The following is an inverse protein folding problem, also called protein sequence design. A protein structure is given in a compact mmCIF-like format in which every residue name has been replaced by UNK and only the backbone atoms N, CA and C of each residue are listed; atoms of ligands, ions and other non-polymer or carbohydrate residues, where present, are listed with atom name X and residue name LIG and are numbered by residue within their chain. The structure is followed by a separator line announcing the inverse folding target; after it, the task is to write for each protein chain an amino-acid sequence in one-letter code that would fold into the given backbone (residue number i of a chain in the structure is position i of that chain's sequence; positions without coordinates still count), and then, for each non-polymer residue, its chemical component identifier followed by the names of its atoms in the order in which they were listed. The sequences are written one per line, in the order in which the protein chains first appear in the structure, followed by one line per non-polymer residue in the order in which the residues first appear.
data_IF_854751818328
#
_entry.id   IF_854751818328
#
_cell.length_a   1.000
_cell.length_b   1.000
_cell.length_c   1.000
_cell.angle_alpha   90.00
_cell.angle_beta   90.00
_cell.angle_gamma   90.00
#
_symmetry.space_group_name_H-M   'P 1'
#
loop_
_entity.id
_entity.type
_entity.pdbx_description
1 polymer ?
#
# COMPACT_ATOMS: atom_id res chain seq x y z
N UNK A 1 17.26 11.60 26.63
CA UNK A 1 16.29 11.56 25.86
C UNK A 1 16.30 10.21 24.74
N UNK A 2 15.47 9.22 25.56
CA UNK A 2 15.27 7.80 25.06
C UNK A 2 15.31 7.84 23.53
N UNK A 3 15.40 7.28 22.38
CA UNK A 3 14.84 6.74 21.34
C UNK A 3 14.91 5.79 21.08
N UNK A 4 14.00 5.53 20.70
CA UNK A 4 13.96 3.61 20.08
C UNK A 4 13.38 3.96 18.66
N UNK A 5 14.05 3.27 18.02
CA UNK A 5 13.85 2.47 16.34
C UNK A 5 13.59 0.89 16.51
N UNK A 6 12.51 1.16 15.73
CA UNK A 6 12.11 -0.55 15.70
C UNK A 6 11.60 -0.52 13.80
N UNK A 7 11.99 -1.54 13.36
CA UNK A 7 12.16 -1.85 11.70
C UNK A 7 12.39 -2.95 11.76
N UNK A 8 11.76 -3.24 9.82
CA UNK A 8 12.16 -4.99 9.73
C UNK A 8 13.35 -4.42 8.59
N UNK A 9 14.53 -4.53 8.46
CA UNK A 9 15.29 -4.15 6.97
C UNK A 9 15.43 -5.30 6.54
N UNK A 10 14.39 -6.46 6.27
CA UNK A 10 13.88 -7.79 5.37
C UNK A 10 13.34 -6.20 4.75
N UNK A 11 12.46 -5.13 4.68
CA UNK A 11 11.77 -4.33 3.42
C UNK A 11 12.32 -3.53 2.60
N UNK A 12 12.18 -2.83 1.69
CA UNK A 12 12.35 -2.15 0.88
C UNK A 12 13.69 -1.30 1.25
N UNK A 13 14.73 -1.03 0.62
CA UNK A 13 15.90 0.49 1.65
C UNK A 13 14.75 1.32 1.10
N UNK A 14 15.52 2.78 1.89
CA UNK A 14 14.99 3.81 1.88
C UNK A 14 15.68 4.41 0.34
N UNK A 15 14.17 5.13 -0.13
CA UNK A 15 14.21 5.43 -1.95
C UNK A 15 14.88 6.65 -1.84
N UNK A 16 15.98 6.48 -2.19
CA UNK A 16 16.99 8.21 -2.44
C UNK A 16 17.07 8.29 -4.34
N UNK A 17 15.72 9.22 -4.31
CA UNK A 17 15.70 9.97 -6.05
C UNK A 17 17.22 10.43 -5.96
N UNK A 18 17.28 9.61 -7.52
CA UNK A 18 18.61 9.95 -8.55
C UNK A 18 19.24 9.46 -7.79
N UNK A 19 19.74 8.74 -6.40
CA UNK A 19 20.68 7.71 -5.75
C UNK A 19 21.26 6.36 -6.58
N UNK A 20 22.46 6.43 -5.97
CA UNK A 20 22.96 5.08 -6.29
C UNK A 20 22.73 3.84 -5.41
N UNK A 21 22.64 2.86 -5.34
CA UNK A 21 22.70 1.61 -4.32
C UNK A 21 23.69 2.07 -3.19
N UNK A 22 24.80 2.36 -3.32
CA UNK A 22 25.55 2.51 -2.17
C UNK A 22 25.13 3.89 -1.48
N UNK A 23 24.20 5.41 -1.91
CA UNK A 23 23.58 6.00 -1.46
C UNK A 23 22.35 5.42 -0.93
N UNK A 24 21.71 4.52 -1.15
CA UNK A 24 20.46 3.52 -0.42
C UNK A 24 21.31 3.20 0.57
N UNK A 25 22.36 2.23 0.56
CA UNK A 25 22.98 1.88 1.77
C UNK A 25 23.37 2.56 2.78
N UNK A 26 24.04 3.56 2.43
CA UNK A 26 24.35 4.82 3.02
C UNK A 26 22.87 5.06 4.42
N UNK A 27 22.52 5.85 3.53
CA UNK A 27 20.77 6.19 3.88
C UNK A 27 20.29 5.01 5.39
N UNK A 28 20.41 3.74 4.74
CA UNK A 28 20.05 2.97 5.64
C UNK A 28 20.59 3.20 7.40
N UNK A 29 20.11 2.78 8.23
CA UNK A 29 20.07 2.86 9.91
C UNK A 29 21.15 2.18 9.82
N UNK A 30 21.31 0.90 9.86
CA UNK A 30 22.64 -0.38 9.80
C UNK A 30 23.89 0.51 9.69
N UNK A 31 23.66 1.61 8.61
CA UNK A 31 24.91 2.77 8.01
C UNK A 31 25.76 3.56 9.44
N UNK A 32 24.57 4.23 10.55
CA UNK A 32 24.57 4.71 10.88
C UNK A 32 25.66 4.32 12.37
N UNK A 33 27.13 5.08 12.93
CA UNK A 33 27.44 4.67 14.39
C UNK A 33 26.61 4.88 15.49
N UNK A 34 24.80 5.30 15.07
CA UNK A 34 24.47 5.45 16.51
C UNK A 34 23.88 3.93 16.68
N UNK A 35 23.87 2.72 16.05
CA UNK A 35 23.30 1.42 15.59
C UNK A 35 23.95 0.57 16.20
N UNK A 36 24.50 0.74 17.55
CA UNK A 36 24.93 0.07 18.38
C UNK A 36 24.69 -1.08 19.66
N UNK A 37 23.10 -0.56 19.96
CA UNK A 37 22.39 -0.92 20.60
C UNK A 37 21.01 -1.74 20.12
N UNK A 38 21.46 -3.59 20.06
CA UNK A 38 20.13 -3.90 19.13
C UNK A 38 19.63 -5.03 19.20
N UNK A 39 17.94 -4.67 19.81
CA UNK A 39 17.57 -6.57 20.06
C UNK A 39 16.47 -6.82 19.15
N UNK A 40 16.93 -8.22 18.78
CA UNK A 40 15.91 -8.74 17.83
C UNK A 40 14.85 -9.75 18.32
N UNK A 41 13.81 -9.10 17.96
CA UNK A 41 12.61 -9.97 18.11
C UNK A 41 12.38 -11.32 17.54
N UNK A 42 12.54 -12.54 17.44
CA UNK A 42 12.29 -13.60 16.69
C UNK A 42 10.78 -14.43 16.65
N UNK A 43 9.69 -14.23 18.03
CA UNK A 43 8.11 -14.73 17.68
C UNK A 43 7.29 -13.51 16.82
N UNK A 44 6.90 -14.78 15.81
CA UNK A 44 5.99 -14.06 15.00
C UNK A 44 4.85 -13.75 15.79
N UNK A 45 4.23 -12.86 16.48
CA UNK A 45 2.67 -12.81 17.02
C UNK A 45 1.91 -13.42 16.01
N UNK A 46 1.70 -12.94 15.13
CA UNK A 46 0.38 -12.93 14.11
C UNK A 46 0.28 -14.52 14.01
N UNK A 47 1.35 -15.25 13.76
CA UNK A 47 1.26 -16.90 13.50
C UNK A 47 0.60 -17.62 14.38
N UNK A 48 1.65 -16.54 15.56
CA UNK A 48 1.32 -17.81 17.60
C UNK A 48 -0.09 -17.35 17.55
N UNK A 49 -1.24 -16.45 17.47
CA UNK A 49 -2.17 -15.88 17.99
C UNK A 49 -2.74 -16.86 17.57
N UNK A 50 -3.13 -17.08 15.67
CA UNK A 50 -3.96 -17.62 14.80
C UNK A 50 -3.68 -19.25 14.69
N UNK A 51 -2.46 -19.68 15.47
CA UNK A 51 -2.57 -21.38 15.34
C UNK A 51 -2.52 -21.92 14.14
N UNK A 52 -2.42 -21.55 13.55
CA UNK A 52 -2.62 -21.79 11.92
C UNK A 52 -1.32 -22.17 11.30
N UNK A 53 -1.56 -23.60 11.30
CA UNK A 53 -0.15 -24.34 10.34
C UNK A 53 0.21 -23.69 9.04
N UNK A 54 -0.75 -23.48 7.97
CA UNK A 54 -0.37 -22.47 6.57
C UNK A 54 0.29 -21.29 7.04
N UNK A 55 -0.57 -20.58 7.60
CA UNK A 55 -0.12 -19.31 8.41
C UNK A 55 1.45 -19.91 8.88
N UNK A 56 2.01 -20.56 9.63
CA UNK A 56 3.56 -20.78 9.87
C UNK A 56 3.95 -21.11 8.73
N UNK A 57 3.80 -21.92 7.90
CA UNK A 57 5.10 -22.56 6.61
C UNK A 57 5.31 -21.38 6.07
N UNK A 58 4.29 -20.79 5.43
CA UNK A 58 3.89 -19.28 4.55
C UNK A 58 5.21 -18.43 5.71
N UNK A 59 5.33 -18.06 6.71
CA UNK A 59 5.67 -16.99 7.56
C UNK A 59 7.62 -17.42 7.62
N UNK A 60 7.80 -19.16 7.64
CA UNK A 60 8.83 -19.72 7.92
C UNK A 60 9.43 -19.70 5.85
N UNK A 61 8.87 -19.56 5.53
CA UNK A 61 9.46 -19.22 3.54
C UNK A 61 9.64 -17.83 3.46
N UNK A 62 8.69 -16.75 3.84
CA UNK A 62 9.42 -15.45 3.77
C UNK A 62 10.73 -15.28 4.52
N UNK A 63 10.90 -15.98 5.70
CA UNK A 63 11.68 -15.25 6.42
C UNK A 63 13.14 -16.18 5.75
N UNK A 64 12.82 -17.32 5.07
CA UNK A 64 14.04 -17.92 4.12
C UNK A 64 14.16 -16.91 2.90
N UNK A 65 13.55 -16.35 2.36
CA UNK A 65 13.43 -15.24 1.26
C UNK A 65 14.07 -13.70 1.71
N UNK A 66 13.55 -13.74 3.08
CA UNK A 66 14.37 -12.14 3.82
C UNK A 66 15.68 -12.16 4.01
N UNK A 67 16.09 -13.39 4.38
CA UNK A 67 17.49 -13.76 5.04
C UNK A 67 18.46 -15.03 4.02
N UNK A 68 17.69 -14.42 2.40
CA UNK A 68 18.71 -14.71 1.48
C UNK A 68 19.15 -16.40 1.77
N UNK A 69 18.49 -17.39 1.92
CA UNK A 69 18.09 -18.75 1.99
C UNK A 69 17.66 -19.43 1.04
N UNK A 70 17.34 -18.89 0.29
CA UNK A 70 15.97 -19.49 -0.47
C UNK A 70 17.50 -20.46 -2.03
N UNK A 71 17.13 -21.27 -2.16
CA UNK A 71 18.01 -21.67 -3.55
C UNK A 71 17.57 -20.95 -4.74
N UNK A 72 18.54 -19.60 -5.15
CA UNK A 72 19.04 -19.31 -6.37
C UNK A 72 19.49 -19.87 -7.60
N UNK A 73 19.03 -19.88 -8.78
CA UNK A 73 19.45 -20.05 -10.00
C UNK A 73 20.91 -19.38 -10.42
N UNK A 74 21.68 -20.09 -11.51
CA UNK A 74 22.59 -19.07 -12.37
C UNK A 74 22.34 -17.24 -12.06
N UNK A 75 21.33 -16.58 -12.45
CA UNK A 75 20.81 -15.90 -12.41
C UNK A 75 20.45 -15.26 -11.04
N UNK A 76 21.03 -15.21 -10.20
CA UNK A 76 20.34 -15.28 -8.67
C UNK A 76 18.77 -14.73 -8.28
N UNK A 77 17.94 -15.76 -9.47
CA UNK A 77 16.62 -15.94 -9.16
C UNK A 77 16.02 -17.07 -8.56
N UNK A 78 15.09 -16.23 -7.44
CA UNK A 78 14.70 -17.54 -6.81
C UNK A 78 13.33 -18.06 -7.45
N UNK A 79 13.02 -19.43 -7.32
CA UNK A 79 12.01 -19.96 -7.64
C UNK A 79 10.90 -20.13 -6.73
N UNK A 80 9.69 -19.70 -6.56
CA UNK A 80 8.96 -20.05 -5.55
C UNK A 80 7.81 -20.91 -6.00
N UNK A 81 7.97 -21.85 -5.05
CA UNK A 81 6.82 -22.97 -4.91
C UNK A 81 5.28 -22.57 -5.12
N UNK A 82 4.14 -23.52 -5.59
CA UNK A 82 3.00 -23.62 -5.74
C UNK A 82 2.36 -23.78 -4.80
N UNK A 83 3.27 -23.84 -3.26
CA UNK A 83 2.91 -24.06 -1.56
C UNK A 83 2.35 -22.27 -1.55
N UNK A 84 3.29 -22.06 -2.00
CA UNK A 84 3.47 -20.12 -1.71
C UNK A 84 2.49 -18.76 -2.19
N UNK A 85 2.67 -19.70 -3.59
CA UNK A 85 2.58 -18.66 -4.70
C UNK A 85 1.32 -19.57 -5.63
N UNK A 86 0.58 -18.94 -6.36
CA UNK A 86 0.13 -19.50 -7.76
C UNK A 86 0.28 -18.47 -8.95
N UNK A 87 0.92 -18.88 -9.12
CA UNK A 87 1.08 -17.92 -10.92
C UNK A 87 -0.21 -18.26 -12.26
N UNK A 88 0.05 -16.86 -12.52
CA UNK A 88 -1.25 -16.54 -13.67
C UNK A 88 -0.97 -16.05 -14.67
N UNK A 89 -1.07 -16.47 -15.40
CA UNK A 89 -0.37 -16.14 -17.04
C UNK A 89 -0.72 -14.61 -17.05
N UNK A 90 -2.29 -13.96 -16.47
CA UNK A 90 -2.17 -12.37 -16.94
C UNK A 90 -2.91 -11.74 -15.76
N UNK A 91 -3.05 -10.90 -16.24
CA UNK A 91 -3.73 -10.06 -15.47
C UNK A 91 -5.26 -10.00 -15.45
N UNK A 92 -5.85 -10.50 -16.42
CA UNK A 92 -7.07 -10.85 -16.44
C UNK A 92 -7.47 -11.67 -15.46
N UNK A 93 -6.86 -12.86 -15.50
CA UNK A 93 -6.89 -14.21 -13.93
C UNK A 93 -6.58 -13.50 -12.44
N UNK A 94 -5.24 -12.66 -12.52
CA UNK A 94 -5.07 -11.88 -11.08
C UNK A 94 -6.44 -11.30 -10.82
N UNK A 95 -6.87 -10.12 -11.80
CA UNK A 95 -8.47 -9.53 -11.53
C UNK A 95 -9.30 -10.43 -10.65
N UNK A 96 -9.61 -11.64 -11.43
CA UNK A 96 -10.45 -12.29 -11.43
C UNK A 96 -10.57 -13.34 -10.08
N UNK A 97 -9.29 -13.56 -10.04
CA UNK A 97 -8.84 -14.20 -9.31
C UNK A 97 -9.03 -13.89 -7.49
N UNK A 98 -8.80 -11.92 -7.24
CA UNK A 98 -8.78 -11.45 -6.48
C UNK A 98 -10.18 -10.94 -6.44
N UNK A 99 -10.87 -10.39 -7.71
CA UNK A 99 -12.18 -9.93 -7.19
C UNK A 99 -13.50 -10.82 -8.15
N UNK A 100 -13.42 -11.73 -7.42
CA UNK A 100 -14.08 -12.70 -8.22
C UNK A 100 -15.85 -12.10 -8.40
N UNK A 101 -16.52 -12.12 -9.23
CA UNK A 101 -17.84 -11.19 -9.30
C UNK A 101 -18.04 -9.72 -8.86
N UNK A 102 -17.09 -9.03 -9.40
CA UNK A 102 -16.45 -7.88 -8.66
C UNK A 102 -18.56 -7.29 -8.74
N UNK A 103 -19.42 -7.48 -9.97
CA UNK A 103 -20.64 -6.59 -10.25
C UNK A 103 -21.49 -6.83 -8.74
N UNK A 104 -21.42 -8.10 -8.41
CA UNK A 104 -22.42 -8.47 -7.81
C UNK A 104 -21.87 -7.82 -6.10
N UNK A 105 -20.46 -7.82 -5.50
CA UNK A 105 -19.89 -7.40 -4.93
C UNK A 105 -19.46 -6.17 -4.40
N UNK A 106 -19.52 -5.17 -5.50
CA UNK A 106 -18.63 -3.94 -5.60
C UNK A 106 -19.76 -3.17 -4.15
N UNK A 107 -21.30 -3.60 -4.07
CA UNK A 107 -21.25 -2.86 -2.33
C UNK A 107 -21.24 -3.48 -1.70
N UNK A 108 -20.36 -4.43 -1.41
CA UNK A 108 -20.34 -5.33 -0.33
C UNK A 108 -18.70 -4.57 0.50
N UNK A 109 -19.10 -3.91 1.42
CA UNK A 109 -17.39 -3.17 1.91
C UNK A 109 -16.53 -4.20 2.83
N UNK A 110 -17.38 -5.08 3.41
CA UNK A 110 -16.16 -6.49 4.42
C UNK A 110 -15.42 -6.85 3.16
N UNK A 111 -16.18 -7.52 1.53
CA UNK A 111 -15.58 -8.43 1.01
C UNK A 111 -14.47 -7.30 -0.13
N UNK A 112 -14.79 -5.89 -0.02
CA UNK A 112 -13.65 -5.31 -0.41
C UNK A 112 -12.54 -4.57 0.17
N UNK A 113 -12.47 -4.77 1.55
CA UNK A 113 -12.07 -4.45 2.62
C UNK A 113 -11.15 -5.59 3.03
N UNK A 114 -11.20 -6.98 2.14
CA UNK A 114 -10.23 -8.33 2.28
C UNK A 114 -9.41 -8.47 1.07
N UNK A 115 -9.36 -7.35 0.21
CA UNK A 115 -9.02 -7.51 -0.95
C UNK A 115 -7.87 -6.29 -1.57
N UNK A 116 -7.17 -6.49 -2.01
CA UNK A 116 -6.11 -5.62 -3.04
C UNK A 116 -4.89 -6.44 -4.02
N UNK A 117 -4.66 -5.63 -4.71
CA UNK A 117 -3.87 -5.99 -6.59
C UNK A 117 -2.53 -5.48 -5.36
N UNK A 118 -1.68 -5.53 -5.42
CA UNK A 118 -0.35 -4.87 -5.57
C UNK A 118 0.71 -4.78 -6.45
N UNK A 119 1.12 -4.13 -7.43
CA UNK A 119 2.04 -4.15 -8.62
C UNK A 119 3.47 -3.48 -8.13
N UNK A 120 4.72 -3.44 -9.15
CA UNK A 120 5.81 -3.34 -8.70
C UNK A 120 5.83 -1.66 -9.04
N UNK A 121 4.41 -1.41 -10.28
CA UNK A 121 5.28 0.14 -10.99
C UNK A 121 3.85 0.32 -11.19
N UNK A 122 3.70 2.56 -11.04
CA UNK A 122 2.38 2.56 -10.93
C UNK A 122 1.62 2.54 -12.46
N UNK A 123 2.52 2.33 -13.83
CA UNK A 123 1.74 2.07 -14.78
C UNK A 123 1.15 0.75 -14.53
N UNK A 124 1.41 -0.76 -13.82
CA UNK A 124 0.63 -1.78 -14.21
C UNK A 124 -0.16 -1.67 -13.17
N UNK A 125 -0.38 -0.72 -12.11
CA UNK A 125 -1.78 -0.04 -10.70
C UNK A 125 -2.56 0.39 -11.80
N UNK A 126 -2.00 1.30 -12.66
CA UNK A 126 -3.27 2.19 -14.13
C UNK A 126 -4.26 1.24 -14.44
N UNK A 127 -2.79 0.48 -15.18
CA UNK A 127 -4.04 -0.44 -15.76
C UNK A 127 -4.32 -1.60 -15.53
N UNK A 128 -4.50 -2.25 -14.02
CA UNK A 128 -5.36 -3.02 -13.38
C UNK A 128 -6.55 -2.17 -13.03
N UNK A 129 -6.20 -0.56 -12.60
CA UNK A 129 -7.44 -0.03 -12.05
C UNK A 129 -8.61 0.52 -13.02
N UNK A 130 -7.88 0.60 -14.68
CA UNK A 130 -8.23 0.83 -15.54
C UNK A 130 -9.67 -0.14 -15.75
N UNK A 131 -8.94 -1.78 -15.98
CA UNK A 131 -9.89 -2.81 -16.00
C UNK A 131 -11.13 -3.24 -15.10
N UNK A 132 -10.41 -2.93 -13.75
CA UNK A 132 -11.58 -2.97 -12.65
C UNK A 132 -12.82 -1.72 -12.97
N UNK A 133 -12.31 -0.78 -13.33
CA UNK A 133 -13.26 0.72 -13.55
C UNK A 133 -13.99 0.06 -14.50
N UNK A 134 -13.79 -0.70 -15.90
CA UNK A 134 -14.34 -0.87 -17.07
C UNK A 134 -15.79 -1.81 -16.34
N UNK A 135 -15.44 -2.49 -15.67
CA UNK A 135 -15.96 -3.99 -15.31
C UNK A 135 -17.08 -3.11 -14.25
N UNK A 136 -17.16 -2.12 -13.23
CA UNK A 136 -18.00 -1.75 -12.87
C UNK A 136 -18.84 -0.95 -13.47
N UNK A 137 -19.98 -1.16 -13.38
CA UNK A 137 -21.64 -0.20 -13.29
C UNK A 137 -21.56 1.11 -13.18
N UNK A 138 -22.57 2.12 -13.76
CA UNK A 138 -22.38 3.82 -13.55
C UNK A 138 -21.69 4.61 -14.37
N UNK A 139 -21.59 5.84 -13.94
CA UNK A 139 -21.09 7.00 -15.16
C UNK A 139 -19.70 6.91 -14.76
N UNK A 140 -18.58 7.41 -15.63
CA UNK A 140 -17.33 8.06 -15.21
C UNK A 140 -17.24 9.25 -14.60
N UNK A 141 -17.31 10.36 -13.61
CA UNK A 141 -17.28 11.12 -13.39
C UNK A 141 -15.68 11.41 -13.50
N UNK A 142 -15.23 12.29 -14.16
CA UNK A 142 -13.89 13.03 -14.25
C UNK A 142 -13.61 14.71 -13.74
N UNK A 143 -12.80 14.22 -12.83
CA UNK A 143 -11.86 15.57 -11.68
C UNK A 143 -11.01 15.87 -12.11
N UNK A 144 -11.02 17.35 -13.12
CA UNK A 144 -9.56 17.81 -13.69
C UNK A 144 -9.19 18.75 -12.22
N UNK A 145 -7.67 18.45 -12.49
CA UNK A 145 -6.79 19.61 -11.73
C UNK A 145 -6.79 20.71 -11.94
N UNK A 146 -7.17 21.93 -11.19
CA UNK A 146 -7.16 23.35 -11.38
C UNK A 146 -5.27 23.40 -11.57
N UNK A 147 -4.72 23.61 -12.38
CA UNK A 147 -3.17 24.06 -11.78
C UNK A 147 -3.06 25.66 -11.81
N UNK A 148 -3.97 26.43 -11.87
CA UNK A 148 -4.22 28.07 -11.54
C UNK A 148 -4.17 28.31 -10.31
N UNK A 149 -2.66 28.62 -9.92
CA UNK A 149 -2.34 29.84 -8.81
C UNK A 149 -3.12 30.86 -9.46
N UNK A 150 -4.52 30.93 -8.77
CA UNK A 150 -5.16 32.22 -8.67
C UNK A 150 -5.59 32.51 -7.44
N UNK A 151 -5.09 33.75 -6.94
CA UNK A 151 -4.65 34.78 -5.21
C UNK A 151 -3.32 34.15 -5.01
N UNK A 152 -2.59 34.98 -4.88
CA UNK A 152 -1.08 35.22 -4.14
C UNK A 152 -1.53 35.15 -2.73
N UNK A 153 -2.46 35.49 -2.27
CA UNK A 153 -3.45 35.57 -1.22
C UNK A 153 -3.83 34.50 -0.51
N UNK A 154 -4.46 33.36 -1.27
CA UNK A 154 -4.88 31.96 -0.51
C UNK A 154 -3.56 31.07 -0.50
N UNK A 155 -2.37 30.83 -0.60
CA UNK A 155 -1.38 30.41 -0.76
C UNK A 155 -1.56 29.32 0.42
N UNK A 156 -2.50 28.26 0.59
CA UNK A 156 -1.81 26.95 1.14
C UNK A 156 -0.83 26.19 0.56
N UNK A 157 0.19 26.72 0.40
CA UNK A 157 0.98 25.94 0.77
C UNK A 157 0.72 23.92 -0.21
N UNK A 158 1.19 24.78 -1.47
CA UNK A 158 1.32 23.52 -3.01
C UNK A 158 3.01 23.02 -2.94
N UNK A 159 3.61 22.10 -2.48
CA UNK A 159 5.38 22.54 -2.64
C UNK A 159 4.96 21.88 -4.52
N UNK A 160 5.77 22.52 -5.56
CA UNK A 160 5.46 22.52 -6.75
C UNK A 160 6.44 20.80 -6.91
N UNK A 161 7.35 20.34 -6.08
CA UNK A 161 7.62 18.74 -6.13
C UNK A 161 6.59 18.10 -5.67
N UNK A 162 5.83 18.06 -5.22
CA UNK A 162 4.76 17.17 -5.11
C UNK A 162 3.79 17.12 -6.30
N UNK A 163 3.55 17.51 -7.10
CA UNK A 163 2.94 17.88 -8.59
C UNK A 163 3.87 17.09 -9.34
N UNK A 164 5.23 17.39 -9.37
CA UNK A 164 6.10 17.09 -10.17
C UNK A 164 6.07 15.14 -9.90
N UNK A 165 6.09 15.14 -8.58
CA UNK A 165 6.13 13.24 -8.18
C UNK A 165 4.83 12.93 -8.49
N UNK A 166 3.54 13.05 -9.02
CA UNK A 166 2.92 12.80 -9.76
C UNK A 166 2.90 12.55 -10.65
N UNK A 167 3.60 13.11 -11.83
CA UNK A 167 3.72 13.51 -13.13
C UNK A 167 4.86 12.08 -13.49
N UNK A 168 5.57 11.70 -12.76
CA UNK A 168 6.85 10.89 -13.38
C UNK A 168 6.06 9.14 -12.85
N UNK A 169 5.09 9.26 -12.84
CA UNK A 169 4.25 7.76 -12.41
C UNK A 169 3.15 7.34 -13.31
N UNK A 170 2.46 7.40 -14.84
CA UNK A 170 1.81 7.05 -15.53
C UNK A 170 0.32 7.21 -15.21
N UNK A 171 0.32 7.52 -14.17
CA UNK A 171 -1.33 8.23 -14.04
C UNK A 171 -1.44 9.68 -14.53
N UNK A 172 -2.15 9.84 -15.48
CA UNK A 172 -2.31 11.42 -16.12
C UNK A 172 -2.66 12.20 -14.51
N UNK A 173 -1.11 12.79 -13.80
CA UNK A 173 -1.83 13.88 -12.59
C UNK A 173 -3.20 14.70 -12.61
N UNK A 174 -3.21 15.11 -14.01
CA UNK A 174 -4.62 16.15 -14.36
C UNK A 174 -6.03 15.81 -14.42
N UNK A 175 -6.29 14.69 -14.38
CA UNK A 175 -7.25 13.82 -14.28
C UNK A 175 -7.68 12.66 -13.34
N UNK A 176 -8.21 12.85 -12.65
CA UNK A 176 -9.13 11.43 -11.68
C UNK A 176 -10.56 11.23 -12.11
N UNK A 177 -10.48 9.92 -12.67
CA UNK A 177 -11.74 9.11 -13.17
C UNK A 177 -12.23 8.44 -11.86
N UNK A 178 -13.33 8.58 -11.23
CA UNK A 178 -13.83 7.77 -10.40
C UNK A 178 -15.39 7.25 -10.93
N UNK A 179 -15.62 6.40 -10.16
CA UNK A 179 -17.75 6.09 -10.21
C UNK A 179 -18.22 5.76 -9.04
N UNK A 180 -19.19 5.64 -8.57
CA UNK A 180 -19.63 5.28 -7.26
C UNK A 180 -19.74 3.66 -7.42
N UNK A 181 -19.50 3.46 -5.96
CA UNK A 181 -18.97 2.15 -5.21
C UNK A 181 -17.23 1.59 -4.99
N UNK A 182 -16.68 2.16 -6.36
CA UNK A 182 -15.27 2.31 -6.59
C UNK A 182 -14.42 1.77 -5.37
N UNK A 183 -13.31 1.20 -5.03
CA UNK A 183 -12.49 1.27 -3.61
C UNK A 183 -11.48 2.44 -4.00
N UNK A 184 -11.21 3.61 -3.08
CA UNK A 184 -10.16 4.99 -3.20
C UNK A 184 -9.07 4.56 -1.91
N UNK A 185 -8.22 5.61 -2.13
CA UNK A 185 -7.36 4.98 -1.13
C UNK A 185 -6.79 6.57 -1.25
N UNK A 186 -6.82 7.10 0.58
CA UNK A 186 -6.24 8.53 0.61
C UNK A 186 -4.92 8.54 0.60
N UNK A 187 -4.25 9.60 -0.40
CA UNK A 187 -2.98 10.07 -0.40
C UNK A 187 -2.38 11.04 0.41
N UNK A 188 -3.54 11.57 1.39
CA UNK A 188 -2.90 12.65 2.48
C UNK A 188 -3.39 12.50 3.86
N UNK A 189 -2.89 13.06 4.46
CA UNK A 189 -3.31 13.08 6.18
C UNK A 189 -4.48 14.39 5.86
N UNK A 190 -5.77 13.71 6.35
CA UNK A 190 -6.97 14.74 6.72
C UNK A 190 -6.95 15.04 8.14
N UNK A 191 -7.01 13.93 8.60
CA UNK A 191 -7.88 14.19 10.20
C UNK A 191 -6.81 12.78 10.94
N UNK A 192 -5.78 13.12 11.22
CA UNK A 192 -5.43 12.12 11.69
C UNK A 192 -5.48 11.85 13.08
N UNK A 193 -5.79 10.63 14.20
CA UNK A 193 -5.41 9.38 13.17
C UNK A 193 -6.43 8.76 12.74
N UNK A 194 -7.43 9.17 12.21
CA UNK A 194 -8.51 8.13 11.45
C UNK A 194 -8.48 8.47 10.09
N UNK A 195 -8.44 9.44 9.19
CA UNK A 195 -8.36 9.22 8.15
C UNK A 195 -6.64 9.88 7.45
N UNK A 196 -5.92 8.85 7.37
CA UNK A 196 -4.50 9.02 6.74
C UNK A 196 -4.22 8.69 5.89
N UNK A 197 -2.94 8.88 4.94
CA UNK A 197 -2.27 8.34 3.73
C UNK A 197 -2.70 6.94 4.02
N UNK A 198 -2.98 5.89 2.80
CA UNK A 198 -3.46 4.85 2.93
C UNK A 198 -5.03 4.30 3.27
N UNK A 199 -5.75 5.55 4.04
CA UNK A 199 -7.33 5.13 4.49
C UNK A 199 -7.72 4.63 2.83
N UNK A 200 -8.38 3.45 3.16
CA UNK A 200 -9.25 3.11 2.47
C UNK A 200 -10.58 3.30 2.36
N UNK A 201 -11.39 3.78 1.22
CA UNK A 201 -12.65 4.45 1.45
C UNK A 201 -13.40 3.81 0.35
N UNK A 202 -14.36 3.86 0.45
CA UNK A 202 -15.50 3.47 -1.05
C UNK A 202 -16.17 4.58 -1.71
N UNK A 203 -16.44 4.71 -2.63
CA UNK A 203 -17.53 6.18 -2.92
C UNK A 203 -18.34 5.89 -2.76
N UNK A 204 -19.22 6.84 -2.15
CA UNK A 204 -20.90 6.44 -2.14
C UNK A 204 -21.72 7.97 -2.69
N UNK A 205 -20.61 8.73 -3.16
CA UNK A 205 -21.33 9.65 -4.00
C UNK A 205 -20.35 10.56 -4.98
N UNK A 206 -20.60 10.97 -6.02
CA UNK A 206 -19.51 12.15 -7.01
C UNK A 206 -20.74 13.36 -7.34
N UNK A 207 -20.34 14.20 -6.51
CA UNK A 207 -20.85 16.07 -6.78
C UNK A 207 -19.73 16.63 -7.89
N UNK A 208 -19.81 18.07 -8.09
CA UNK A 208 -19.44 18.91 -8.71
C UNK A 208 -17.85 18.84 -8.23
N UNK A 209 -17.84 19.33 -7.25
CA UNK A 209 -16.57 19.38 -5.96
C UNK A 209 -16.53 18.65 -5.18
N UNK A 210 -17.34 17.86 -4.85
CA UNK A 210 -17.12 16.77 -3.72
C UNK A 210 -17.45 15.36 -4.09
N UNK A 211 -16.35 14.56 -2.97
CA UNK A 211 -16.90 13.10 -3.38
C UNK A 211 -17.03 13.23 -1.87
N UNK A 212 -17.96 11.86 -1.75
CA UNK A 212 -18.30 11.30 -0.33
C UNK A 212 -18.13 10.03 -0.49
N UNK A 213 -17.51 9.66 0.49
CA UNK A 213 -17.22 7.82 0.80
C UNK A 213 -16.80 7.50 2.37
N UNK A 214 -16.82 6.16 2.13
CA UNK A 214 -17.55 5.64 3.40
C UNK A 214 -16.11 4.56 3.76
N UNK A 215 -15.20 4.38 5.18
CA UNK A 215 -14.26 3.78 5.48
C UNK A 215 -14.45 2.26 5.18
N UNK A 216 -13.81 1.76 4.46
CA UNK A 216 -14.21 0.13 4.11
C UNK A 216 -12.93 -1.44 4.83
N UNK A 217 -12.00 -0.30 5.70
CA UNK A 217 -11.28 -0.99 6.99
C UNK A 217 -12.10 -0.88 7.78
N UNK A 218 -12.32 -2.34 8.68
CA UNK A 218 -11.82 -2.70 10.38
C UNK A 218 -11.22 -1.85 11.25
N UNK A 219 -11.28 -1.53 12.50
CA UNK A 219 -10.09 -0.53 13.20
C UNK A 219 -9.35 -1.64 13.31
N UNK A 220 -8.00 -1.32 12.59
CA UNK A 220 -6.81 -2.73 13.02
C UNK A 220 -7.17 -3.67 14.53
N UNK A 221 -6.59 -4.65 14.50
CA UNK A 221 -6.89 -5.52 15.58
C UNK A 221 -5.92 -5.00 16.55
N UNK A 222 -5.09 -4.07 16.18
CA UNK A 222 -4.20 -3.83 17.33
C UNK A 222 -5.20 -2.77 18.70
N UNK A 223 -5.81 -3.85 19.33
CA UNK A 223 -5.27 -3.57 20.99
C UNK A 223 -4.38 -3.28 21.13
N UNK A 224 -3.57 -1.90 21.12
CA UNK A 224 -2.80 -1.61 21.97
C UNK A 224 -3.27 -1.81 23.49
N UNK A 225 -2.73 -3.11 24.08
CA UNK A 225 -2.67 -2.66 25.27
C UNK A 225 -2.03 -1.83 25.85
N UNK A 226 -3.30 -0.93 26.42
CA UNK A 226 -2.98 0.06 27.44
C UNK A 226 -2.27 -0.67 28.59
N UNK A 227 -0.52 -0.84 28.82
CA UNK A 227 -0.32 -1.27 29.95
C UNK A 227 -0.47 0.37 31.05
N UNK A 228 -1.06 0.66 31.36
CA UNK A 228 -1.40 1.65 32.58
C UNK A 228 -1.52 0.48 34.00
N UNK A 229 -0.24 0.58 34.20
CA UNK A 229 -0.16 -0.12 35.55
C UNK A 229 1.73 0.43 35.67
N UNK A 230 1.75 1.93 36.66
CA UNK A 230 1.76 1.94 37.88
C UNK A 230 2.37 0.97 38.79
N UNK A 231 3.91 1.12 39.28
CA UNK A 231 4.20 1.16 40.33
C UNK A 231 5.55 1.28 40.02
#
# INVERSE_FOLDING_TARGET
MVVLLAGDFRQTLPVIARGTPADEINACLKASVLWTHVVSLSTNMRVLLHNDCQARQYAAALLKIGEDRMPSDSESMITLSSELCQILDSTYNLKNSVYPDLRANIENREWLCERVILAPTNEIVGRINDQIMSDVEGDVIEYLSVENVVDAEQVTSYPTDFLNSLELSGVRSHKLRLKVGVPVMLMRNLDPPRLCNGTRLQVTYLGRNVIKAVKICRKSLFHANEVAGKS
#
